data_IF_187437711559
#
_entry.id   IF_187437711559
#
_cell.length_a   1.000
_cell.length_b   1.000
_cell.length_c   1.000
_cell.angle_alpha   90.00
_cell.angle_beta   90.00
_cell.angle_gamma   90.00
#
_symmetry.space_group_name_H-M   'P 1'
#
loop_
_entity.id
_entity.type
_entity.pdbx_description
1 polymer ?
#
# COMPACT_ATOMS: atom_id res chain seq x y z
N UNK A 1 -18.45 -5.52 29.41
CA UNK A 1 -17.60 -7.06 29.45
C UNK A 1 -17.29 -7.08 28.11
N UNK A 2 -16.52 -6.42 27.20
CA UNK A 2 -16.05 -6.53 25.80
C UNK A 2 -15.08 -7.96 25.68
N UNK A 3 -16.00 -8.98 24.83
CA UNK A 3 -14.52 -10.19 24.67
C UNK A 3 -14.18 -9.48 23.65
N UNK A 4 -12.86 -9.27 23.13
CA UNK A 4 -12.00 -8.84 21.80
C UNK A 4 -11.36 -10.51 21.77
N UNK A 5 -12.12 -11.23 21.34
CA UNK A 5 -11.16 -12.90 20.46
C UNK A 5 -10.38 -11.94 19.56
N UNK A 6 -9.10 -12.33 19.78
CA UNK A 6 -7.72 -12.57 18.79
C UNK A 6 -7.83 -13.62 18.16
N UNK A 7 -8.42 -13.85 17.11
CA UNK A 7 -8.47 -15.21 16.43
C UNK A 7 -7.33 -15.29 15.35
N UNK A 8 -6.21 -15.95 15.65
CA UNK A 8 -4.93 -16.19 15.11
C UNK A 8 -5.03 -17.57 13.99
N UNK A 9 -4.44 -17.49 12.92
CA UNK A 9 -3.68 -18.76 12.18
C UNK A 9 -2.55 -18.45 12.72
N UNK A 10 -2.05 -20.25 13.31
CA UNK A 10 -0.56 -20.13 13.68
C UNK A 10 0.11 -21.38 12.56
N UNK A 11 1.45 -21.37 12.37
CA UNK A 11 1.97 -22.50 11.89
C UNK A 11 3.10 -22.91 12.65
N UNK A 12 3.63 -24.20 13.10
CA UNK A 12 5.04 -24.40 14.11
C UNK A 12 5.70 -25.13 12.79
N UNK A 13 7.06 -24.62 12.81
CA UNK A 13 8.13 -25.84 12.80
C UNK A 13 9.14 -26.14 13.99
N UNK A 14 9.01 -27.18 14.08
CA UNK A 14 9.98 -27.89 14.57
C UNK A 14 11.48 -27.87 14.53
N UNK A 15 12.49 -26.69 14.69
CA UNK A 15 13.67 -27.43 14.22
C UNK A 15 14.68 -27.65 15.27
N UNK A 16 15.52 -28.77 15.06
CA UNK A 16 17.30 -28.91 16.05
C UNK A 16 18.01 -28.19 16.09
N UNK A 17 18.31 -27.41 15.49
CA UNK A 17 19.82 -26.84 15.21
C UNK A 17 19.92 -25.25 15.99
N UNK A 18 21.00 -25.00 16.24
CA UNK A 18 21.20 -23.93 17.11
C UNK A 18 21.69 -22.98 16.55
N UNK A 19 21.87 -21.77 16.84
CA UNK A 19 22.23 -20.54 15.96
C UNK A 19 21.62 -19.84 14.15
N UNK A 20 20.86 -19.05 14.63
CA UNK A 20 20.72 -17.93 13.57
C UNK A 20 20.12 -16.84 13.59
N UNK A 21 20.92 -15.43 13.94
CA UNK A 21 20.61 -14.29 14.06
C UNK A 21 19.78 -13.75 12.79
N UNK A 22 18.54 -13.69 12.28
CA UNK A 22 17.53 -12.77 11.76
C UNK A 22 16.69 -11.55 12.11
N UNK A 23 17.22 -10.61 11.53
CA UNK A 23 16.06 -9.64 11.31
C UNK A 23 15.42 -9.19 10.03
N UNK A 24 14.40 -9.38 10.08
CA UNK A 24 13.40 -9.13 8.59
C UNK A 24 12.29 -8.61 9.09
N UNK A 25 11.32 -7.58 8.83
CA UNK A 25 9.77 -6.88 9.61
C UNK A 25 8.93 -7.48 8.55
N UNK A 26 8.47 -8.66 9.21
CA UNK A 26 7.05 -9.14 8.99
C UNK A 26 6.79 -9.25 10.44
N UNK A 27 6.32 -8.35 11.41
CA UNK A 27 6.37 -8.80 12.60
C UNK A 27 6.24 -10.04 13.97
N UNK A 28 8.07 -10.20 13.83
CA UNK A 28 8.17 -11.43 14.16
C UNK A 28 8.74 -10.89 15.69
N UNK A 29 7.12 -10.82 16.80
CA UNK A 29 7.77 -11.02 17.76
C UNK A 29 6.70 -11.63 18.65
N UNK A 30 6.94 -13.20 18.59
CA UNK A 30 6.86 -13.67 19.79
C UNK A 30 7.74 -15.36 19.66
N UNK A 31 8.90 -15.43 19.68
CA UNK A 31 9.64 -16.12 19.41
C UNK A 31 9.48 -17.24 21.03
N UNK A 32 8.78 -17.43 21.25
CA UNK A 32 8.53 -18.68 22.31
C UNK A 32 9.50 -19.57 22.51
N UNK A 33 10.32 -19.52 23.85
CA UNK A 33 11.20 -20.69 24.10
C UNK A 33 10.41 -21.49 25.01
N UNK A 34 10.00 -22.57 24.62
CA UNK A 34 9.51 -23.67 25.80
C UNK A 34 10.58 -24.43 26.30
N UNK A 35 10.72 -24.05 27.71
CA UNK A 35 11.63 -24.77 28.57
C UNK A 35 10.86 -26.05 28.95
N UNK A 36 10.78 -26.59 28.90
CA UNK A 36 10.76 -28.21 29.68
C UNK A 36 11.43 -28.04 30.94
N UNK A 37 10.32 -28.53 31.73
CA UNK A 37 10.81 -29.27 33.21
C UNK A 37 11.12 -30.43 32.89
N UNK A 38 13.13 -29.95 33.06
CA UNK A 38 13.93 -31.64 33.40
C UNK A 38 14.26 -32.56 32.08
N UNK A 39 15.10 -31.73 31.77
CA UNK A 39 16.35 -32.09 31.67
C UNK A 39 17.60 -31.73 30.56
N UNK A 40 18.54 -31.36 30.51
CA UNK A 40 19.18 -30.60 29.55
C UNK A 40 19.33 -31.40 28.04
N UNK A 41 18.36 -31.30 27.34
CA UNK A 41 18.84 -31.26 25.69
C UNK A 41 17.89 -30.88 24.72
N UNK A 42 18.10 -30.08 23.90
CA UNK A 42 16.87 -29.54 22.65
C UNK A 42 16.47 -28.41 23.20
N UNK A 43 16.87 -27.21 22.77
CA UNK A 43 15.85 -25.90 22.61
C UNK A 43 15.42 -26.20 21.37
N UNK A 44 14.09 -26.05 20.72
CA UNK A 44 13.62 -25.93 19.52
C UNK A 44 13.03 -24.62 18.96
N UNK A 45 13.63 -24.33 17.98
CA UNK A 45 12.82 -23.21 17.33
C UNK A 45 11.57 -23.28 16.55
N UNK A 46 10.58 -22.22 17.43
CA UNK A 46 9.28 -22.55 16.37
C UNK A 46 8.82 -21.16 15.84
N UNK A 47 8.73 -21.17 14.35
CA UNK A 47 8.40 -19.82 13.50
C UNK A 47 7.10 -19.89 13.95
N UNK A 48 6.37 -19.27 14.08
CA UNK A 48 5.03 -18.75 13.63
C UNK A 48 4.65 -18.09 12.74
N UNK A 49 4.21 -18.12 11.85
CA UNK A 49 3.01 -17.19 11.09
C UNK A 49 1.53 -16.76 11.20
N UNK A 50 2.02 -15.78 10.93
CA UNK A 50 0.38 -14.61 11.65
C UNK A 50 -0.40 -14.33 10.47
N UNK A 51 -1.45 -14.70 10.24
CA UNK A 51 -2.07 -14.09 8.84
C UNK A 51 -3.38 -12.97 9.36
N UNK A 52 -3.09 -11.65 9.30
CA UNK A 52 -3.89 -11.11 10.30
C UNK A 52 -5.41 -10.58 9.67
N UNK A 53 -4.73 -10.49 8.25
CA UNK A 53 -5.71 -10.08 7.19
C UNK A 53 -7.19 -10.48 6.58
N UNK A 54 -7.66 -12.08 6.85
CA UNK A 54 -8.49 -12.94 7.04
C UNK A 54 -9.43 -12.32 8.41
N UNK A 55 -10.88 -12.39 7.83
CA UNK A 55 -11.83 -11.95 8.62
C UNK A 55 -12.96 -13.43 8.58
N UNK A 56 -13.35 -13.77 9.64
CA UNK A 56 -14.09 -14.63 9.96
C UNK A 56 -15.09 -14.67 9.29
N UNK A 57 -15.30 -15.98 8.41
CA UNK A 57 -16.56 -16.56 7.34
C UNK A 57 -16.13 -15.51 5.93
N UNK A 58 -15.14 -14.98 5.61
CA UNK A 58 -14.78 -14.30 4.52
C UNK A 58 -13.89 -15.33 4.12
N UNK A 59 -12.93 -13.97 3.13
CA UNK A 59 -11.96 -14.68 2.14
C UNK A 59 -11.06 -13.32 2.24
N UNK A 60 -9.91 -13.25 1.71
CA UNK A 60 -9.22 -11.59 1.79
C UNK A 60 -9.45 -11.10 0.26
N UNK A 61 -9.29 -9.89 0.35
CA UNK A 61 -9.83 -9.11 -0.52
C UNK A 61 -8.59 -9.77 -2.06
N UNK A 62 -7.56 -10.13 -1.46
CA UNK A 62 -6.58 -10.39 -2.72
C UNK A 62 -5.93 -11.29 -2.75
N UNK A 63 -5.30 -12.33 -3.18
CA UNK A 63 -5.14 -13.49 -3.41
C UNK A 63 -3.49 -13.91 -3.11
N UNK A 64 -2.82 -12.66 -3.99
CA UNK A 64 -1.15 -12.50 -3.59
C UNK A 64 -0.90 -12.32 -2.03
N UNK A 65 -1.39 -11.69 -1.28
CA UNK A 65 -0.56 -11.40 -0.20
C UNK A 65 -0.54 -13.06 1.06
N UNK A 66 -1.89 -13.71 0.71
CA UNK A 66 -1.89 -15.14 0.86
C UNK A 66 -0.86 -16.15 0.32
N UNK A 67 -0.54 -16.12 -1.32
CA UNK A 67 0.23 -16.85 -2.42
C UNK A 67 1.69 -16.36 -1.74
N UNK A 68 1.99 -14.92 -0.80
CA UNK A 68 3.33 -14.51 -0.81
C UNK A 68 4.16 -15.28 0.43
N UNK A 69 2.56 -15.48 1.87
CA UNK A 69 2.67 -16.14 3.02
C UNK A 69 3.43 -17.56 2.32
N UNK A 70 2.34 -18.18 1.46
CA UNK A 70 2.63 -19.98 1.14
C UNK A 70 3.91 -20.15 0.95
N UNK A 71 4.71 -19.09 0.06
CA UNK A 71 5.78 -19.04 -0.78
C UNK A 71 6.60 -18.69 0.80
N UNK A 72 6.88 -17.86 1.71
CA UNK A 72 7.89 -17.72 2.46
C UNK A 72 7.47 -19.39 3.38
N UNK A 73 6.77 -19.55 3.44
CA UNK A 73 6.38 -20.66 4.75
C UNK A 73 6.93 -21.90 3.71
N UNK A 74 7.04 -22.24 2.84
CA UNK A 74 7.41 -23.19 2.14
C UNK A 74 9.45 -22.94 1.48
N UNK A 75 9.71 -21.56 1.37
CA UNK A 75 11.28 -21.47 1.52
C UNK A 75 11.57 -21.92 3.09
N UNK A 76 10.93 -21.67 4.10
CA UNK A 76 11.41 -21.88 5.30
C UNK A 76 11.54 -23.55 5.56
N UNK A 77 10.93 -24.44 4.82
CA UNK A 77 10.25 -25.27 5.22
C UNK A 77 11.59 -26.57 4.14
N UNK A 78 11.44 -25.95 3.01
CA UNK A 78 11.94 -26.72 2.04
C UNK A 78 13.88 -28.03 2.38
N UNK A 79 13.96 -27.44 3.83
CA UNK A 79 14.64 -28.30 4.21
C UNK A 79 14.33 -29.74 5.25
N UNK A 80 13.47 -29.45 5.52
CA UNK A 80 13.13 -30.51 6.20
C UNK A 80 11.61 -30.92 6.41
N UNK A 81 11.42 -32.00 6.02
CA UNK A 81 10.01 -32.92 5.63
C UNK A 81 9.15 -33.54 6.64
N UNK A 82 9.18 -32.20 7.83
CA UNK A 82 7.90 -32.50 9.35
C UNK A 82 6.57 -32.00 8.59
N UNK A 83 5.82 -32.24 9.14
CA UNK A 83 4.33 -31.74 9.05
C UNK A 83 4.17 -30.20 9.59
N UNK A 84 3.76 -29.44 8.57
CA UNK A 84 3.31 -28.27 9.26
C UNK A 84 1.90 -28.23 10.02
N UNK A 85 2.14 -27.60 11.17
CA UNK A 85 0.90 -27.56 12.09
C UNK A 85 -0.03 -26.29 11.59
N UNK A 86 -0.93 -26.09 11.09
CA UNK A 86 -2.14 -25.09 10.49
C UNK A 86 -3.61 -24.93 11.42
N UNK A 87 -3.64 -24.07 11.48
CA UNK A 87 -4.78 -23.94 12.11
C UNK A 87 -5.41 -22.14 12.33
N UNK A 88 -6.75 -22.37 12.83
CA UNK A 88 -6.95 -21.14 12.89
C UNK A 88 -8.57 -21.06 13.80
N UNK A 89 -9.83 -20.88 14.13
CA UNK A 89 -10.41 -21.18 15.02
C UNK A 89 -10.76 -22.25 15.35
N UNK A 90 -11.41 -23.02 14.26
CA UNK A 90 -11.89 -25.00 14.35
C UNK A 90 -10.98 -25.01 13.65
N UNK A 91 -9.98 -24.79 12.95
CA UNK A 91 -9.18 -25.91 11.96
C UNK A 91 -9.67 -26.03 10.75
N UNK A 92 -10.72 -25.97 10.19
CA UNK A 92 -11.08 -26.17 9.08
C UNK A 92 -11.53 -25.43 7.64
N UNK A 93 -12.09 -23.92 8.51
CA UNK A 93 -12.37 -22.90 7.18
C UNK A 93 -10.96 -22.69 6.84
N UNK A 94 -10.68 -21.55 7.10
CA UNK A 94 -9.38 -21.04 6.73
C UNK A 94 -8.26 -21.97 6.50
N UNK A 95 -7.87 -22.97 7.56
CA UNK A 95 -6.85 -23.89 7.66
C UNK A 95 -7.24 -24.82 6.15
N UNK A 96 -8.43 -25.66 6.22
CA UNK A 96 -8.92 -25.67 4.82
C UNK A 96 -8.46 -25.25 3.69
N UNK A 97 -8.35 -24.08 3.11
CA UNK A 97 -8.25 -23.17 2.88
C UNK A 97 -6.86 -23.04 2.11
N UNK A 98 -6.03 -22.83 3.01
CA UNK A 98 -4.54 -22.46 3.41
C UNK A 98 -3.84 -23.82 2.36
N UNK A 99 -4.18 -25.05 3.14
CA UNK A 99 -3.46 -26.22 2.68
C UNK A 99 -4.23 -26.46 1.22
N UNK A 100 -5.57 -26.32 0.95
CA UNK A 100 -5.49 -26.83 -0.58
C UNK A 100 -5.11 -25.94 -1.56
N UNK A 101 -4.57 -24.57 -1.12
CA UNK A 101 -4.12 -23.32 -2.02
C UNK A 101 -2.67 -24.12 -2.31
N UNK A 102 -1.91 -24.35 -1.27
CA UNK A 102 -0.44 -24.81 -0.84
C UNK A 102 -0.26 -26.62 -1.78
N UNK A 103 -1.04 -27.11 -2.07
CA UNK A 103 -1.11 -28.59 -2.27
C UNK A 103 -1.34 -28.52 -3.56
N UNK A 104 -2.41 -27.13 -4.34
CA UNK A 104 -2.69 -27.40 -5.54
C UNK A 104 -1.37 -26.25 -6.11
N UNK A 105 -1.21 -25.48 -5.70
CA UNK A 105 0.15 -24.87 -5.90
C UNK A 105 1.82 -25.55 -6.73
N UNK A 106 1.69 -26.75 -5.63
CA UNK A 106 2.88 -27.70 -5.69
C UNK A 106 2.36 -28.82 -7.06
N UNK A 107 1.24 -29.45 -6.98
CA UNK A 107 0.32 -29.94 -8.44
C UNK A 107 0.47 -29.02 -9.60
N UNK A 108 0.67 -27.77 -9.61
CA UNK A 108 0.60 -27.06 -10.73
C UNK A 108 2.27 -27.25 -11.19
N UNK A 109 2.93 -26.84 -10.23
CA UNK A 109 4.69 -26.48 -10.06
C UNK A 109 5.11 -27.77 -10.96
N UNK A 110 5.22 -29.23 -10.66
CA UNK A 110 4.89 -30.51 -10.86
C UNK A 110 4.55 -31.26 -11.85
N UNK A 111 2.90 -31.27 -12.28
CA UNK A 111 2.32 -31.72 -12.96
C UNK A 111 1.38 -30.88 -13.71
N UNK A 112 1.31 -29.49 -13.94
CA UNK A 112 0.42 -28.93 -14.71
C UNK A 112 -0.84 -28.73 -14.54
N UNK A 113 -1.14 -29.54 -13.81
CA UNK A 113 -2.61 -30.03 -13.28
C UNK A 113 -3.29 -29.72 -11.67
N UNK A 114 -4.42 -29.64 -12.12
CA UNK A 114 -4.92 -29.50 -10.86
C UNK A 114 -6.42 -30.29 -10.63
N UNK A 115 -6.52 -30.33 -9.59
CA UNK A 115 -8.16 -31.10 -8.93
C UNK A 115 -8.40 -30.73 -7.37
N UNK A 116 -9.39 -29.91 -7.75
CA UNK A 116 -9.56 -28.77 -6.44
C UNK A 116 -10.74 -29.35 -5.59
N UNK A 117 -11.86 -30.36 -6.67
CA UNK A 117 -12.78 -30.72 -5.90
C UNK A 117 -12.28 -32.41 -5.39
N UNK A 118 -11.92 -32.94 -6.07
CA UNK A 118 -11.23 -34.32 -5.39
C UNK A 118 -10.23 -34.12 -4.68
N UNK A 119 -9.54 -33.10 -4.64
CA UNK A 119 -8.67 -32.22 -3.22
C UNK A 119 -9.24 -32.22 -2.02
N UNK A 120 -10.30 -31.29 -2.13
CA UNK A 120 -11.04 -30.77 -0.97
C UNK A 120 -11.64 -32.22 -0.47
N UNK A 121 -12.38 -32.77 -1.58
CA UNK A 121 -13.31 -34.21 -1.25
C UNK A 121 -12.36 -35.21 0.14
N UNK A 122 -11.01 -35.38 -0.45
CA UNK A 122 -10.05 -35.82 0.86
C UNK A 122 -9.56 -35.30 1.49
N UNK A 123 -9.65 -34.56 1.49
CA UNK A 123 -9.45 -33.56 3.04
C UNK A 123 -10.32 -33.47 4.06
N UNK A 124 -11.53 -33.68 3.37
CA UNK A 124 -12.86 -33.60 4.17
C UNK A 124 -12.93 -34.96 4.74
N UNK A 125 -12.37 -36.12 4.07
CA UNK A 125 -12.54 -37.77 4.83
C UNK A 125 -11.47 -37.71 5.94
N UNK A 126 -10.54 -36.67 5.65
CA UNK A 126 -9.32 -36.88 6.99
C UNK A 126 -9.74 -35.77 8.26
N UNK A 127 -10.18 -34.89 7.64
CA UNK A 127 -10.95 -34.18 8.86
C UNK A 127 -12.53 -33.38 8.25
N UNK A 128 -13.53 -33.01 9.07
CA UNK A 128 -14.27 -33.00 9.00
C UNK A 128 -14.77 -31.63 8.27
N UNK A 129 -15.43 -31.13 7.36
CA UNK A 129 -15.80 -29.59 6.85
C UNK A 129 -14.88 -28.96 6.76
N UNK A 130 -13.44 -29.73 6.28
CA UNK A 130 -12.55 -28.41 5.37
C UNK A 130 -12.83 -28.47 4.27
N UNK A 131 -12.75 -26.49 4.28
CA UNK A 131 -13.00 -25.88 3.46
C UNK A 131 -14.55 -25.33 3.66
N UNK A 132 -14.88 -24.50 4.59
CA UNK A 132 -16.32 -24.53 4.78
C UNK A 132 -17.27 -24.35 4.27
N UNK A 133 -16.77 -22.48 3.46
CA UNK A 133 -18.36 -21.89 2.24
C UNK A 133 -17.61 -21.66 1.61
N UNK A 134 -18.56 -21.95 0.61
CA UNK A 134 -18.64 -21.44 -0.59
C UNK A 134 -17.54 -20.48 -1.13
N UNK A 135 -17.58 -19.30 -0.87
CA UNK A 135 -16.19 -18.33 -0.77
C UNK A 135 -14.89 -18.46 -0.45
N UNK A 136 -14.14 -19.31 0.28
CA UNK A 136 -13.71 -19.96 0.26
C UNK A 136 -12.78 -20.99 -0.45
N UNK A 137 -14.31 -21.86 -1.11
CA UNK A 137 -14.06 -22.64 -2.03
C UNK A 137 -13.74 -21.62 -3.54
N UNK A 138 -14.23 -20.75 -3.52
CA UNK A 138 -14.15 -20.36 -5.04
C UNK A 138 -12.87 -19.15 -4.77
N UNK A 139 -12.35 -18.51 -3.66
CA UNK A 139 -11.51 -18.09 -3.21
C UNK A 139 -9.89 -19.24 -3.83
N UNK A 140 -10.06 -20.69 -3.49
CA UNK A 140 -8.84 -21.18 -3.97
C UNK A 140 -8.78 -20.86 -5.98
N UNK A 141 -10.14 -21.81 -6.48
CA UNK A 141 -9.61 -21.07 -7.64
C UNK A 141 -9.50 -20.02 -8.46
N UNK A 142 -10.06 -18.84 -7.31
CA UNK A 142 -9.09 -17.42 -7.84
C UNK A 142 -7.40 -17.22 -7.25
N UNK A 143 -6.96 -17.80 -5.92
CA UNK A 143 -6.03 -17.75 -5.62
C UNK A 143 -4.58 -18.27 -6.89
N UNK A 144 -5.21 -19.83 -7.39
CA UNK A 144 -4.35 -20.72 -8.05
C UNK A 144 -4.80 -19.76 -9.40
N UNK A 145 -5.54 -19.39 -10.20
CA UNK A 145 -6.02 -18.39 -11.33
C UNK A 145 -4.89 -17.48 -11.27
N UNK A 146 -4.72 -16.65 -9.90
CA UNK A 146 -4.03 -15.43 -10.66
C UNK A 146 -2.51 -16.21 -10.70
N UNK A 147 -2.03 -16.93 -9.58
CA UNK A 147 -0.81 -17.82 -9.44
C UNK A 147 -0.59 -17.98 -10.90
N UNK A 148 -1.30 -18.70 -11.88
CA UNK A 148 -1.10 -19.14 -12.96
C UNK A 148 -0.94 -18.26 -13.97
N UNK A 149 -2.08 -17.10 -13.85
CA UNK A 149 -2.00 -15.94 -14.89
C UNK A 149 -0.62 -15.38 -14.89
N UNK A 150 0.25 -15.20 -13.10
CA UNK A 150 1.00 -14.07 -13.18
C UNK A 150 2.35 -14.45 -12.16
N UNK A 151 1.97 -15.82 -12.16
CA UNK A 151 3.25 -16.32 -11.60
C UNK A 151 4.17 -15.43 -10.28
N UNK A 152 5.20 -15.77 -9.51
CA UNK A 152 5.49 -14.66 -8.31
C UNK A 152 6.43 -13.49 -9.43
N UNK A 153 5.67 -12.40 -9.30
CA UNK A 153 6.67 -11.20 -9.48
C UNK A 153 7.03 -9.93 -8.22
N UNK A 154 6.79 -11.12 -7.23
CA UNK A 154 8.12 -10.47 -6.47
C UNK A 154 9.51 -10.29 -6.58
N UNK A 155 10.41 -9.25 -6.48
CA UNK A 155 11.55 -9.01 -7.09
C UNK A 155 12.38 -8.77 -5.47
N UNK A 156 13.74 -9.73 -4.87
CA UNK A 156 14.59 -9.20 -4.03
C UNK A 156 15.47 -8.37 -4.73
N UNK A 157 15.53 -6.86 -3.48
CA UNK A 157 16.38 -5.72 -4.09
C UNK A 157 17.59 -6.32 -4.97
N UNK A 158 18.32 -6.87 -3.94
CA UNK A 158 19.71 -7.76 -4.75
C UNK A 158 19.58 -7.92 -6.41
N UNK A 159 18.50 -8.70 -6.44
CA UNK A 159 18.65 -9.03 -7.61
C UNK A 159 17.84 -7.91 -9.10
N UNK A 160 17.31 -6.86 -8.08
CA UNK A 160 16.28 -5.71 -8.90
C UNK A 160 16.85 -5.40 -10.15
N UNK A 161 18.22 -4.54 -9.90
CA UNK A 161 18.69 -4.23 -11.05
C UNK A 161 19.01 -5.37 -12.61
N UNK A 162 19.51 -7.36 -12.03
CA UNK A 162 19.90 -7.57 -13.33
C UNK A 162 18.38 -7.77 -13.80
N UNK A 163 17.22 -8.04 -12.93
CA UNK A 163 16.36 -8.46 -13.39
C UNK A 163 15.37 -7.30 -14.29
N UNK A 164 15.34 -5.75 -13.93
CA UNK A 164 15.34 -4.74 -14.02
C UNK A 164 15.44 -4.72 -15.62
N UNK A 165 17.08 -5.26 -15.96
CA UNK A 165 17.83 -4.55 -17.16
C UNK A 165 17.24 -6.12 -17.77
N UNK A 166 17.19 -7.16 -17.71
CA UNK A 166 16.44 -8.23 -18.55
C UNK A 166 14.91 -8.06 -19.03
N UNK A 167 13.80 -7.31 -18.15
CA UNK A 167 12.63 -6.49 -18.47
C UNK A 167 13.32 -5.53 -19.55
N UNK A 168 14.18 -4.52 -19.86
CA UNK A 168 14.08 -3.59 -20.92
C UNK A 168 14.73 -4.46 -21.94
N UNK A 169 15.60 -5.69 -22.33
CA UNK A 169 16.13 -5.83 -22.90
C UNK A 169 14.76 -6.47 -23.75
N UNK A 170 15.54 -6.38 -25.48
CA UNK A 170 14.78 -6.60 -26.84
C UNK A 170 13.77 -5.73 -26.49
N UNK A 171 13.90 -4.28 -26.78
CA UNK A 171 12.51 -3.23 -26.64
C UNK A 171 11.47 -3.38 -25.77
N UNK A 172 12.28 -3.47 -24.53
CA UNK A 172 11.20 -3.75 -23.52
C UNK A 172 9.86 -4.90 -23.35
N UNK A 173 10.40 -5.78 -25.02
CA UNK A 173 9.06 -6.85 -24.88
C UNK A 173 8.40 -7.01 -23.58
N UNK A 174 9.80 -7.57 -22.76
CA UNK A 174 9.10 -8.76 -21.13
C UNK A 174 8.62 -7.27 -20.24
N UNK A 175 8.68 -6.65 -20.20
CA UNK A 175 8.22 -5.23 -19.72
C UNK A 175 6.91 -4.85 -20.12
N UNK A 176 6.36 -4.78 -21.31
CA UNK A 176 5.55 -4.49 -21.64
C UNK A 176 4.33 -5.88 -21.54
N UNK A 177 5.10 -6.99 -21.69
CA UNK A 177 4.26 -8.03 -21.92
C UNK A 177 3.72 -8.04 -20.54
N UNK A 178 4.63 -7.82 -19.23
CA UNK A 178 4.24 -7.48 -18.20
C UNK A 178 2.85 -6.91 -17.90
N UNK A 179 3.28 -5.74 -18.01
CA UNK A 179 1.77 -4.88 -18.28
C UNK A 179 0.90 -4.90 -18.61
N UNK A 180 0.59 -5.53 -20.34
CA UNK A 180 -0.32 -5.95 -20.54
C UNK A 180 -1.33 -7.14 -19.57
N UNK A 181 -0.46 -8.08 -18.96
CA UNK A 181 -0.87 -9.10 -18.00
C UNK A 181 -1.76 -8.18 -16.38
N UNK A 182 -1.50 -6.92 -16.38
CA UNK A 182 -2.41 -6.11 -15.90
C UNK A 182 -3.73 -6.37 -16.12
N UNK A 183 -4.12 -5.70 -17.33
CA UNK A 183 -5.41 -6.30 -18.70
C UNK A 183 -6.16 -7.50 -18.43
N UNK A 184 -5.60 -8.89 -17.92
CA UNK A 184 -6.02 -10.07 -18.30
C UNK A 184 -7.39 -10.57 -17.39
N UNK A 185 -7.50 -10.16 -16.31
CA UNK A 185 -8.29 -10.08 -15.13
C UNK A 185 -8.75 -9.15 -15.30
N UNK A 186 -10.06 -8.81 -15.94
CA UNK A 186 -10.84 -7.17 -15.70
C UNK A 186 -11.35 -7.90 -14.44
N UNK A 187 -11.52 -6.37 -13.96
CA UNK A 187 -12.51 -6.09 -12.69
C UNK A 187 -13.64 -5.89 -12.77
N UNK A 188 -14.07 -7.70 -13.03
CA UNK A 188 -15.60 -7.70 -13.26
C UNK A 188 -16.29 -7.33 -12.02
N UNK A 189 -17.33 -6.45 -12.11
CA UNK A 189 -18.79 -6.20 -11.52
C UNK A 189 -18.44 -4.93 -10.37
N UNK A 190 -17.01 -4.62 -10.48
CA UNK A 190 -16.84 -3.16 -9.42
C UNK A 190 -18.01 -2.09 -9.45
N UNK A 191 -19.14 -2.02 -8.83
CA UNK A 191 -20.08 -1.14 -8.39
C UNK A 191 -19.52 0.57 -7.94
N UNK A 192 -20.16 1.38 -9.45
CA UNK A 192 -20.29 2.97 -9.42
C UNK A 192 -21.20 3.58 -9.12
N UNK A 193 -22.47 2.54 -8.79
CA UNK A 193 -23.89 2.78 -8.26
C UNK A 193 -24.18 4.22 -7.86
N UNK A 194 -23.31 4.58 -6.72
CA UNK A 194 -23.77 6.16 -6.13
C UNK A 194 -23.47 7.29 -6.67
N UNK A 195 -21.84 7.08 -7.25
CA UNK A 195 -21.44 7.99 -8.18
C UNK A 195 -22.12 8.21 -9.97
N UNK A 196 -23.40 7.54 -10.09
CA UNK A 196 -23.74 7.83 -11.05
C UNK A 196 -25.23 8.21 -10.69
N UNK A 197 -25.54 8.33 -9.33
CA UNK A 197 -27.09 8.80 -9.06
C UNK A 197 -26.87 10.55 -9.62
N UNK A 198 -28.34 10.46 -10.18
CA UNK A 198 -28.25 12.09 -10.32
C UNK A 198 -28.08 13.28 -10.09
N UNK A 199 -28.36 13.10 -8.23
CA UNK A 199 -27.73 13.80 -7.32
C UNK A 199 -25.96 14.21 -7.13
N UNK A 200 -25.63 13.40 -7.40
CA UNK A 200 -24.09 13.27 -7.69
C UNK A 200 -23.28 13.50 -8.95
N UNK A 201 -23.42 13.15 -9.88
CA UNK A 201 -23.43 13.12 -11.32
C UNK A 201 -22.27 14.62 -11.42
N UNK A 202 -23.29 15.53 -11.20
CA UNK A 202 -22.44 17.22 -11.27
C UNK A 202 -21.35 17.57 -10.10
N UNK A 203 -21.02 16.47 -8.94
CA UNK A 203 -20.17 16.43 -8.22
C UNK A 203 -18.84 16.14 -8.25
N UNK A 204 -19.01 15.28 -9.87
CA UNK A 204 -17.71 14.86 -10.37
C UNK A 204 -16.93 15.52 -11.85
N UNK A 205 -15.59 15.40 -11.61
CA UNK A 205 -15.24 16.15 -12.49
C UNK A 205 -15.29 15.59 -13.96
N UNK A 206 -14.93 14.06 -13.88
CA UNK A 206 -15.11 13.40 -15.02
C UNK A 206 -15.72 11.61 -14.79
N UNK A 207 -16.45 11.71 -15.95
CA UNK A 207 -17.91 10.30 -15.79
C UNK A 207 -16.79 9.24 -15.80
N UNK A 208 -15.74 9.03 -15.61
CA UNK A 208 -15.09 7.38 -15.56
C UNK A 208 -14.09 7.40 -14.61
N UNK A 209 -13.56 8.78 -14.23
CA UNK A 209 -13.17 8.63 -13.01
C UNK A 209 -13.25 8.71 -11.49
N UNK A 210 -14.37 7.83 -11.58
CA UNK A 210 -15.40 7.71 -10.36
C UNK A 210 -14.83 7.01 -9.41
N UNK A 211 -15.27 6.92 -7.81
CA UNK A 211 -14.64 5.92 -6.63
C UNK A 211 -15.17 4.97 -6.95
N UNK A 212 -14.73 3.40 -7.03
CA UNK A 212 -15.75 2.31 -6.76
C UNK A 212 -16.74 2.19 -5.01
N UNK A 213 -17.77 1.31 -5.29
CA UNK A 213 -18.70 1.85 -4.21
C UNK A 213 -18.55 1.00 -2.81
N UNK A 214 -17.51 0.15 -2.92
CA UNK A 214 -16.95 -0.88 -1.88
C UNK A 214 -15.76 0.08 -0.94
N UNK A 215 -15.05 0.76 -1.72
CA UNK A 215 -14.20 1.69 -0.77
C UNK A 215 -14.15 3.18 -0.87
N UNK A 216 -15.19 3.98 -1.91
CA UNK A 216 -15.50 4.96 -1.56
C UNK A 216 -15.82 5.48 -0.32
N UNK A 217 -14.99 6.86 0.03
CA UNK A 217 -15.42 7.68 1.46
C UNK A 217 -16.67 8.49 1.60
N UNK A 218 -17.25 7.92 2.67
CA UNK A 218 -19.21 7.82 3.06
C UNK A 218 -18.81 9.23 3.60
N UNK A 219 -19.50 10.55 3.77
CA UNK A 219 -20.05 11.95 4.50
C UNK A 219 -21.74 11.48 4.98
N UNK A 220 -21.54 11.80 6.20
CA UNK A 220 -22.65 11.66 6.90
C UNK A 220 -23.54 13.01 6.29
N UNK A 221 -25.03 11.90 6.11
CA UNK A 221 -26.41 12.80 5.67
C UNK A 221 -26.89 13.80 6.89
N UNK A 222 -26.15 13.58 7.39
CA UNK A 222 -26.80 14.65 8.51
C UNK A 222 -26.20 16.14 8.42
N UNK A 223 -25.09 16.23 8.17
CA UNK A 223 -23.92 17.38 7.83
C UNK A 223 -24.36 17.72 6.30
N UNK A 224 -25.12 17.09 5.56
CA UNK A 224 -24.83 17.69 4.32
C UNK A 224 -25.24 16.16 3.46
N UNK A 225 -24.54 16.67 2.19
CA UNK A 225 -24.93 15.45 0.87
C UNK A 225 -23.97 14.24 1.43
N UNK A 226 -23.78 13.24 1.09
CA UNK A 226 -23.08 12.18 1.72
C UNK A 226 -22.26 11.61 0.77
N UNK A 227 -21.98 12.08 -0.35
CA UNK A 227 -21.44 11.98 -1.26
C UNK A 227 -20.06 13.02 -1.89
N UNK A 228 -18.91 12.25 -2.06
CA UNK A 228 -17.67 12.99 -2.84
C UNK A 228 -16.62 12.08 -3.72
N UNK A 229 -16.38 12.63 -4.35
CA UNK A 229 -15.85 11.41 -5.11
C UNK A 229 -14.00 11.39 -4.47
N UNK A 230 -14.41 10.46 -3.90
CA UNK A 230 -12.63 10.04 -3.31
C UNK A 230 -12.70 8.68 -2.58
N UNK A 231 -11.75 7.62 -2.88
CA UNK A 231 -11.50 6.13 -2.51
C UNK A 231 -10.54 6.52 -1.36
N UNK A 232 -10.42 5.29 -0.29
CA UNK A 232 -9.89 4.96 0.29
C UNK A 232 -8.97 3.97 -0.03
N UNK A 233 -7.62 4.07 -0.68
CA UNK A 233 -6.51 3.17 -0.90
C UNK A 233 -5.27 2.67 0.34
N UNK A 234 -5.43 1.35 0.15
CA UNK A 234 -4.33 0.43 1.09
C UNK A 234 -2.90 1.28 1.06
N UNK A 235 -2.32 1.60 2.24
CA UNK A 235 -0.96 1.52 1.95
C UNK A 235 -0.20 0.33 2.10
N UNK A 236 1.03 0.46 2.47
CA UNK A 236 1.91 -0.70 2.61
C UNK A 236 1.89 -1.13 4.05
N UNK A 237 1.72 -0.07 5.17
CA UNK A 237 1.48 -0.08 6.32
C UNK A 237 0.08 0.43 6.64
N UNK A 238 -0.63 -0.41 7.51
CA UNK A 238 -2.19 0.46 8.02
C UNK A 238 -1.53 1.85 8.36
N UNK A 239 -1.01 1.88 8.61
CA UNK A 239 -0.33 3.66 9.11
C UNK A 239 -0.32 4.80 8.06
N UNK A 240 -0.45 4.33 7.23
CA UNK A 240 0.16 4.59 5.58
C UNK A 240 -0.74 4.73 4.62
N UNK A 241 -2.22 5.02 5.20
CA UNK A 241 -3.20 4.74 4.49
C UNK A 241 -3.70 5.27 3.21
N UNK A 242 -4.36 5.64 2.02
CA UNK A 242 -4.77 6.76 1.73
C UNK A 242 -6.08 7.50 1.25
N UNK A 243 -6.50 8.67 1.00
CA UNK A 243 -7.58 9.04 0.50
C UNK A 243 -7.58 9.34 -1.20
N UNK A 244 -7.36 8.75 -2.03
CA UNK A 244 -7.48 9.63 -3.03
C UNK A 244 -8.84 10.27 -3.74
N UNK A 245 -8.90 11.18 -3.87
CA UNK A 245 -9.73 12.36 -4.36
C UNK A 245 -9.78 12.77 -5.66
N UNK A 246 -10.53 13.68 -6.25
CA UNK A 246 -10.37 14.42 -7.35
C UNK A 246 -9.65 16.27 -6.44
N UNK A 247 -9.38 17.38 -7.25
CA UNK A 247 -9.53 18.33 -6.95
C UNK A 247 -11.01 19.00 -6.66
N UNK A 248 -10.81 19.97 -5.79
CA UNK A 248 -12.51 20.36 -5.47
C UNK A 248 -13.03 21.59 -6.56
N UNK A 249 -14.55 21.01 -6.66
CA UNK A 249 -15.15 21.54 -7.42
C UNK A 249 -15.95 22.50 -6.54
N UNK A 250 -16.13 23.66 -6.84
CA UNK A 250 -16.58 24.83 -6.11
C UNK A 250 -18.17 24.81 -5.69
N UNK A 251 -18.92 23.42 -6.12
CA UNK A 251 -19.81 22.89 -5.59
C UNK A 251 -19.58 21.52 -4.43
N UNK A 252 -18.07 21.29 -4.33
CA UNK A 252 -18.09 20.11 -3.48
C UNK A 252 -17.02 20.49 -2.34
N UNK A 253 -16.62 22.12 -2.27
CA UNK A 253 -15.32 22.58 -1.02
C UNK A 253 -16.23 22.17 0.05
N UNK A 254 -17.17 22.35 0.53
CA UNK A 254 -17.78 21.55 2.14
C UNK A 254 -18.02 20.38 2.36
N UNK A 255 -18.19 19.32 1.24
CA UNK A 255 -17.99 18.06 1.83
C UNK A 255 -16.34 17.59 0.92
N UNK A 256 -15.21 18.26 0.86
CA UNK A 256 -14.23 18.42 1.31
C UNK A 256 -13.34 18.17 2.50
N UNK A 257 -13.90 19.40 2.97
CA UNK A 257 -13.52 19.95 4.54
C UNK A 257 -14.00 18.65 5.35
N UNK A 258 -15.73 18.42 5.40
CA UNK A 258 -16.22 17.60 6.09
C UNK A 258 -15.49 16.80 6.40
N UNK A 259 -14.85 15.63 4.98
CA UNK A 259 -14.26 14.43 4.92
C UNK A 259 -13.13 14.85 5.67
N UNK A 260 -12.61 15.87 6.37
CA UNK A 260 -11.55 16.18 7.29
C UNK A 260 -11.91 15.99 8.64
N UNK A 261 -12.78 16.05 8.80
CA UNK A 261 -13.53 15.97 10.36
C UNK A 261 -13.66 14.64 10.10
N UNK A 262 -15.06 14.55 9.29
CA UNK A 262 -15.74 12.74 9.85
C UNK A 262 -14.43 11.44 9.65
N UNK A 263 -13.47 11.47 9.14
CA UNK A 263 -12.67 10.72 8.86
C UNK A 263 -11.45 11.00 9.74
N UNK A 264 -11.41 11.48 9.94
CA UNK A 264 -10.39 12.03 11.03
C UNK A 264 -8.44 11.65 10.44
N UNK A 265 -8.51 12.70 9.73
CA UNK A 265 -7.54 13.04 8.21
C UNK A 265 -7.13 14.51 8.87
N UNK A 266 -5.87 14.60 8.96
CA UNK A 266 -4.95 15.90 9.58
C UNK A 266 -3.88 16.58 8.26
N UNK A 267 -4.02 15.43 7.09
CA UNK A 267 -2.68 15.90 6.03
C UNK A 267 -3.46 15.45 5.03
N UNK A 268 -2.93 16.51 3.99
CA UNK A 268 -3.40 16.98 2.13
C UNK A 268 -1.85 17.04 1.69
N UNK A 269 -2.31 16.26 0.87
CA UNK A 269 -0.92 16.14 -0.62
C UNK A 269 -1.92 16.70 -1.53
N UNK A 270 -1.15 18.08 -2.06
CA UNK A 270 -1.56 19.01 -3.78
C UNK A 270 -0.68 18.37 -4.95
N UNK A 271 -0.85 18.06 -5.67
CA UNK A 271 0.00 17.54 -6.44
C UNK A 271 0.30 18.58 -7.61
N UNK A 272 -0.42 19.73 -7.71
CA UNK A 272 0.12 21.03 -8.62
C UNK A 272 -0.60 21.75 -7.89
N UNK A 273 -0.21 23.13 -8.29
CA UNK A 273 -0.86 24.56 -8.19
C UNK A 273 -2.06 25.00 -8.57
N UNK A 274 -2.70 25.36 -7.71
CA UNK A 274 -3.85 25.71 -8.18
C UNK A 274 -3.59 27.34 -8.93
N UNK A 275 -4.22 27.87 -10.28
CA UNK A 275 -4.02 28.92 -10.74
C UNK A 275 -5.21 29.69 -10.27
N UNK A 276 -5.33 30.67 -9.88
CA UNK A 276 -7.18 31.42 -9.70
C UNK A 276 -7.90 31.27 -11.34
N UNK A 277 -7.03 31.73 -12.19
CA UNK A 277 -7.48 32.15 -13.13
C UNK A 277 -7.98 30.52 -14.06
N UNK A 278 -7.80 29.80 -13.26
CA UNK A 278 -7.86 28.13 -14.21
C UNK A 278 -9.53 27.58 -13.41
N UNK A 279 -10.15 26.94 -14.76
CA UNK A 279 -11.53 26.00 -14.18
C UNK A 279 -10.95 25.00 -13.96
N UNK A 280 -10.02 24.31 -13.79
CA UNK A 280 -9.40 23.30 -13.04
C UNK A 280 -9.08 22.64 -11.53
N UNK A 281 -9.27 24.15 -10.74
CA UNK A 281 -9.68 23.62 -9.67
C UNK A 281 -9.96 24.79 -8.50
N UNK A 282 -10.99 25.16 -8.17
CA UNK A 282 -11.99 26.01 -6.92
C UNK A 282 -10.53 26.02 -5.92
N UNK A 283 -10.61 27.32 -5.60
CA UNK A 283 -9.59 28.01 -4.38
C UNK A 283 -10.61 27.34 -3.10
N UNK A 284 -10.39 26.25 -2.59
CA UNK A 284 -10.71 25.39 -1.36
C UNK A 284 -9.88 26.25 0.19
N UNK A 285 -9.15 26.76 0.36
CA UNK A 285 -8.47 27.53 1.23
C UNK A 285 -8.02 28.85 0.80
N UNK A 286 -7.76 29.81 2.53
CA UNK A 286 -7.69 30.96 2.33
C UNK A 286 -6.39 31.24 1.52
N UNK A 287 -5.72 32.54 0.69
CA UNK A 287 -4.35 32.32 0.83
C UNK A 287 -3.42 33.29 1.61
N UNK A 288 -4.33 34.09 2.65
CA UNK A 288 -3.26 34.69 3.08
C UNK A 288 -3.34 34.63 4.56
N UNK A 289 -1.78 34.33 5.67
CA UNK A 289 -1.79 33.98 6.79
C UNK A 289 -3.04 34.83 7.92
N UNK A 290 -3.75 34.08 8.84
CA UNK A 290 -4.63 34.43 9.52
C UNK A 290 -5.78 34.97 8.76
N UNK A 291 -6.19 34.86 7.54
CA UNK A 291 -7.30 34.85 7.24
C UNK A 291 -8.56 33.95 6.91
N UNK A 292 -9.70 34.16 7.34
CA UNK A 292 -10.53 33.00 7.28
C UNK A 292 -11.29 32.97 6.55
N UNK A 293 -11.37 31.52 6.05
CA UNK A 293 -12.53 31.03 5.01
C UNK A 293 -13.88 30.54 5.55
N UNK A 294 -14.89 31.10 5.26
CA UNK A 294 -16.32 30.11 5.61
C UNK A 294 -16.74 29.14 4.38
N UNK A 295 -16.64 27.63 5.07
CA UNK A 295 -16.45 26.35 4.46
C UNK A 295 -18.21 25.80 4.76
N UNK A 296 -19.10 25.69 3.71
CA UNK A 296 -20.20 25.25 4.21
C UNK A 296 -21.15 26.44 5.17
N UNK A 297 -21.80 26.00 5.68
CA UNK A 297 -22.53 26.54 6.52
C UNK A 297 -22.26 26.31 8.61
N UNK A 298 -20.86 25.28 8.61
CA UNK A 298 -20.77 24.93 10.13
C UNK A 298 -19.64 24.81 10.13
N UNK A 299 -18.33 25.34 8.94
CA UNK A 299 -17.17 25.16 9.35
C UNK A 299 -16.53 26.51 8.55
N UNK A 300 -15.71 27.14 9.95
CA UNK A 300 -14.55 27.82 9.63
C UNK A 300 -13.25 27.60 9.45
N UNK A 301 -12.39 28.16 8.23
CA UNK A 301 -11.31 27.46 7.77
C UNK A 301 -9.93 28.81 8.11
N UNK A 302 -9.05 28.43 9.02
CA UNK A 302 -8.28 29.70 8.92
C UNK A 302 -6.78 28.88 8.27
N UNK A 303 -5.97 29.83 7.71
CA UNK A 303 -4.35 29.58 7.20
C UNK A 303 -3.45 29.59 8.49
N UNK A 304 -2.74 29.88 9.37
CA UNK A 304 -1.98 29.67 10.30
C UNK A 304 -0.29 29.99 10.21
N UNK A 305 -0.02 29.33 9.32
CA UNK A 305 1.54 29.39 8.76
C UNK A 305 1.44 28.53 7.49
N UNK A 306 2.70 29.00 6.37
CA UNK A 306 3.03 29.26 5.32
C UNK A 306 4.12 29.22 5.09
N UNK A 307 4.69 28.03 4.67
CA UNK A 307 6.38 27.63 4.31
C UNK A 307 6.66 27.16 2.97
N UNK A 308 7.96 28.15 2.41
CA UNK A 308 8.33 27.43 1.22
C UNK A 308 9.48 26.99 1.35
N UNK A 309 9.58 25.52 0.69
CA UNK A 309 10.90 24.63 0.94
C UNK A 309 11.38 24.72 -0.57
N UNK A 310 12.62 25.32 -0.60
CA UNK A 310 13.62 24.64 -1.90
C UNK A 310 12.65 25.15 -3.24
N UNK A 311 12.01 26.03 -3.14
CA UNK A 311 10.94 26.25 -4.50
C UNK A 311 10.24 25.17 -5.28
N UNK A 312 10.56 23.46 -4.63
CA UNK A 312 9.75 22.41 -4.76
C UNK A 312 8.10 21.99 -4.18
N UNK A 313 8.31 22.58 -2.70
CA UNK A 313 7.04 22.52 -2.14
C UNK A 313 6.27 23.42 -1.03
N UNK A 314 5.70 23.89 -0.95
CA UNK A 314 4.97 24.95 0.12
C UNK A 314 4.13 23.72 0.89
N UNK A 315 4.32 24.25 2.33
CA UNK A 315 3.80 23.38 3.74
C UNK A 315 2.94 24.60 3.92
N UNK A 316 1.37 24.62 4.44
CA UNK A 316 0.62 25.10 5.14
C UNK A 316 0.19 24.48 6.26
N UNK A 317 -0.17 25.96 7.31
CA UNK A 317 -1.19 25.01 8.32
C UNK A 317 -2.52 25.42 8.92
N UNK A 318 -3.44 24.96 8.68
CA UNK A 318 -4.77 25.52 8.40
C UNK A 318 -5.59 25.17 10.17
N UNK A 319 -6.35 25.98 10.80
CA UNK A 319 -7.30 25.57 11.65
C UNK A 319 -8.49 25.43 11.66
N UNK A 320 -9.00 23.87 11.19
CA UNK A 320 -10.51 23.72 10.91
C UNK A 320 -11.18 23.46 11.98
N UNK A 321 -12.47 25.06 12.47
CA UNK A 321 -13.22 24.75 13.34
C UNK A 321 -14.57 24.00 13.38
N UNK A 322 -14.70 23.52 13.49
CA UNK A 322 -16.46 23.28 13.22
C UNK A 322 -17.12 24.11 14.80
N UNK A 323 -18.34 25.07 14.34
CA UNK A 323 -19.03 26.30 14.72
C UNK A 323 -20.05 25.52 15.89
N UNK A 324 -20.00 24.10 15.79
CA UNK A 324 -21.08 23.31 16.18
C UNK A 324 -20.74 22.96 17.92
N UNK A 325 -19.85 22.16 17.45
CA UNK A 325 -19.28 21.76 18.60
C UNK A 325 -17.61 22.37 19.35
N UNK A 326 -17.32 23.72 18.37
CA UNK A 326 -16.41 24.35 19.16
C UNK A 326 -14.92 23.65 19.14
N UNK A 327 -15.20 22.61 18.55
CA UNK A 327 -13.87 21.99 18.13
C UNK A 327 -12.95 21.99 16.88
N UNK A 328 -11.68 22.75 17.31
CA UNK A 328 -10.59 22.46 16.18
C UNK A 328 -9.71 21.34 15.89
N UNK A 329 -9.56 21.70 14.61
CA UNK A 329 -8.72 20.59 14.45
C UNK A 329 -7.46 21.17 13.46
N UNK A 330 -5.95 20.78 13.78
CA UNK A 330 -4.87 21.35 12.84
C UNK A 330 -5.09 20.39 11.66
N UNK A 331 -4.59 20.88 10.19
CA UNK A 331 -4.61 20.26 8.93
C UNK A 331 -3.16 21.06 8.07
N UNK A 332 -2.85 19.77 7.94
CA UNK A 332 -1.25 20.29 7.28
C UNK A 332 -1.85 20.26 6.13
N UNK A 333 -1.36 20.86 4.85
CA UNK A 333 -1.08 21.18 3.62
C UNK A 333 0.14 20.78 2.81
N UNK A 334 0.50 19.64 2.03
CA UNK A 334 1.70 19.95 1.42
C UNK A 334 1.26 19.94 -0.23
N UNK A 335 1.74 21.08 -0.88
CA UNK A 335 1.41 21.34 -1.85
C UNK A 335 3.15 20.90 -3.03
N UNK A 336 2.83 20.47 -3.86
CA UNK A 336 4.35 19.86 -4.44
C UNK A 336 4.02 20.72 -5.50
N UNK A 337 5.28 21.55 -5.78
CA UNK A 337 5.19 22.47 -6.79
C UNK A 337 6.20 21.69 -8.44
N UNK A 338 6.36 20.50 -7.96
CA UNK A 338 7.85 19.85 -9.22
C UNK A 338 6.19 19.35 -10.25
N UNK A 339 6.30 19.14 -11.36
CA UNK A 339 5.49 18.24 -12.08
C UNK A 339 5.54 16.91 -12.45
N UNK A 340 4.81 15.89 -11.63
CA UNK A 340 5.07 14.31 -11.75
C UNK A 340 4.71 14.33 -12.95
N UNK A 341 3.81 14.16 -13.24
CA UNK A 341 3.17 14.12 -15.14
C UNK A 341 3.69 15.20 -15.89
N UNK A 342 3.76 15.14 -16.85
CA UNK A 342 3.35 16.57 -17.71
C UNK A 342 2.01 16.52 -17.93
N UNK A 343 1.21 17.40 -17.77
CA UNK A 343 0.13 17.65 -17.62
C UNK A 343 -0.98 18.19 -18.88
N UNK A 344 -1.67 17.86 -19.27
CA UNK A 344 -2.57 18.36 -20.40
C UNK A 344 -2.10 17.82 -21.97
N UNK A 345 -2.10 16.53 -22.10
CA UNK A 345 -2.54 16.03 -23.46
C UNK A 345 -3.12 14.43 -23.29
N UNK A 346 -4.20 14.29 -23.67
CA UNK A 346 -4.33 12.64 -23.90
C UNK A 346 -3.44 11.79 -24.72
N UNK A 347 -2.55 12.63 -25.71
CA UNK A 347 -1.24 12.52 -26.64
C UNK A 347 -0.07 12.47 -26.56
N UNK A 348 0.20 12.92 -25.50
CA UNK A 348 1.80 12.85 -25.24
C UNK A 348 2.13 12.38 -23.91
N UNK A 349 3.11 11.20 -24.33
CA UNK A 349 3.23 9.87 -23.18
C UNK A 349 4.45 10.00 -22.69
N UNK A 350 4.92 11.05 -22.35
CA UNK A 350 6.55 11.35 -21.79
C UNK A 350 6.49 11.36 -20.50
N UNK A 351 6.75 9.88 -19.77
CA UNK A 351 7.20 10.33 -18.64
C UNK A 351 8.15 11.23 -17.54
N UNK A 352 7.87 11.28 -16.59
CA UNK A 352 8.54 12.34 -15.72
C UNK A 352 10.34 12.24 -15.76
N UNK A 353 10.90 13.19 -15.97
CA UNK A 353 12.34 12.97 -16.29
C UNK A 353 12.80 12.65 -15.04
N UNK A 354 13.58 11.38 -15.22
CA UNK A 354 14.49 10.67 -13.79
C UNK A 354 15.25 11.57 -12.84
N UNK A 355 15.45 12.31 -13.44
CA UNK A 355 16.25 13.99 -12.76
C UNK A 355 16.05 14.33 -11.64
N UNK A 356 14.22 14.41 -11.55
CA UNK A 356 13.60 14.96 -10.59
C UNK A 356 12.61 14.27 -9.54
N UNK A 357 13.08 13.05 -9.31
CA UNK A 357 12.64 11.98 -8.72
C UNK A 357 13.61 11.87 -7.35
N UNK A 358 14.82 12.68 -6.49
CA UNK A 358 14.85 12.77 -6.04
C UNK A 358 14.07 13.74 -4.75
N UNK A 359 13.13 14.95 -5.87
CA UNK A 359 12.16 16.36 -5.02
C UNK A 359 11.35 14.98 -4.58
N UNK A 360 10.89 14.28 -5.37
CA UNK A 360 9.65 13.41 -4.54
C UNK A 360 10.08 12.17 -3.70
N UNK A 361 11.21 11.95 -3.32
CA UNK A 361 12.13 11.60 -2.42
C UNK A 361 12.12 12.26 -1.27
N UNK A 362 12.77 13.00 -1.08
CA UNK A 362 12.51 14.26 0.21
C UNK A 362 11.08 14.77 0.59
N UNK A 363 10.59 15.09 -0.60
CA UNK A 363 8.89 15.68 -0.36
C UNK A 363 8.29 14.43 0.55
N UNK A 364 8.44 12.87 0.05
CA UNK A 364 7.90 12.19 1.21
C UNK A 364 8.24 12.02 2.50
N UNK A 365 9.79 11.67 2.44
CA UNK A 365 10.60 12.02 3.34
C UNK A 365 9.94 12.91 4.58
N UNK A 366 9.78 14.00 4.05
CA UNK A 366 9.43 15.32 4.97
C UNK A 366 7.70 15.11 5.57
N UNK A 367 7.20 14.63 4.62
CA UNK A 367 5.47 14.03 5.05
C UNK A 367 5.95 12.55 5.88
N UNK A 368 6.86 12.10 5.64
CA UNK A 368 6.85 11.07 6.80
C UNK A 368 7.38 11.49 8.46
N UNK A 369 8.47 12.03 8.26
CA UNK A 369 8.96 12.77 9.51
C UNK A 369 8.08 13.34 10.50
N UNK A 370 6.75 13.87 9.74
CA UNK A 370 5.38 14.71 10.17
C UNK A 370 4.52 13.86 10.79
N UNK A 371 4.79 12.47 10.04
CA UNK A 371 3.67 11.47 10.59
C UNK A 371 3.93 11.03 11.96
N UNK A 372 5.16 10.92 11.83
CA UNK A 372 5.78 10.27 13.17
C UNK A 372 5.61 10.89 14.10
N UNK A 373 5.37 12.42 14.21
CA UNK A 373 5.59 12.90 15.49
C UNK A 373 4.21 13.28 15.76
N UNK A 374 3.19 13.23 14.99
CA UNK A 374 1.73 13.18 15.40
C UNK A 374 1.26 11.69 14.70
N UNK A 375 1.13 10.69 16.19
CA UNK A 375 0.34 10.02 16.33
C UNK A 375 -0.71 9.37 15.99
N UNK A 376 -1.92 9.78 14.96
CA UNK A 376 -2.88 10.78 14.93
C UNK A 376 -3.56 10.12 13.77
N UNK A 377 -2.26 10.13 12.53
CA UNK A 377 -3.24 10.51 11.32
C UNK A 377 -3.15 9.34 10.43
N UNK A 378 -4.51 8.72 10.68
CA UNK A 378 -5.34 7.32 9.78
C UNK A 378 -4.87 7.40 8.18
N UNK A 379 -5.19 8.68 7.85
CA UNK A 379 -4.81 8.54 6.28
C UNK A 379 -4.29 9.58 5.83
N UNK A 380 -3.92 9.82 4.70
CA UNK A 380 -2.57 11.03 4.14
C UNK A 380 -4.02 11.10 2.28
N UNK A 381 -4.67 12.55 2.38
CA UNK A 381 -5.45 12.86 1.43
C UNK A 381 -4.59 13.42 0.47
N UNK A 382 -4.77 12.91 -0.98
CA UNK A 382 -3.87 13.09 -2.18
C UNK A 382 -4.91 13.27 -2.98
N UNK A 383 -4.71 14.88 -3.81
CA UNK A 383 -5.40 15.49 -4.62
C UNK A 383 -4.74 16.25 -5.90
N UNK A 384 -5.34 15.58 -7.22
CA UNK A 384 -4.24 16.32 -8.57
C UNK A 384 -5.84 16.11 -9.56
N UNK A 385 -6.14 16.97 -10.38
CA UNK A 385 -7.16 17.24 -11.08
C UNK A 385 -8.56 15.85 -11.33
N UNK A 386 -8.45 14.64 -11.42
CA UNK A 386 -9.53 13.88 -11.73
C UNK A 386 -9.36 13.02 -10.38
N UNK A 387 -8.23 12.93 -9.30
CA UNK A 387 -7.85 12.01 -8.71
C UNK A 387 -7.22 10.82 -9.14
N UNK A 388 -6.37 10.94 -10.77
CA UNK A 388 -6.01 9.86 -11.26
C UNK A 388 -4.81 9.53 -11.50
N UNK A 389 -3.75 9.70 -13.08
CA UNK A 389 -2.59 9.18 -12.69
C UNK A 389 -1.46 9.63 -11.96
N UNK A 390 -1.33 11.23 -11.96
CA UNK A 390 -0.28 11.68 -10.73
C UNK A 390 -0.81 11.25 -9.77
N UNK A 391 -1.94 11.49 -9.06
CA UNK A 391 -1.92 10.83 -7.65
C UNK A 391 -1.74 9.28 -7.35
N UNK A 392 -1.77 8.22 -8.69
CA UNK A 392 -1.44 6.97 -8.36
C UNK A 392 0.33 7.25 -8.61
N UNK A 393 0.67 7.77 -9.17
CA UNK A 393 2.52 8.26 -9.12
C UNK A 393 2.96 8.09 -7.73
N UNK A 394 2.57 9.14 -7.16
CA UNK A 394 2.26 9.54 -5.71
C UNK A 394 2.40 8.78 -4.50
N UNK A 395 1.34 8.02 -4.99
CA UNK A 395 1.13 6.70 -3.84
C UNK A 395 1.80 5.65 -4.06
N UNK A 396 1.75 5.36 -5.27
CA UNK A 396 2.79 3.95 -5.50
C UNK A 396 4.04 4.58 -5.16
N UNK A 397 4.97 5.17 -5.52
CA UNK A 397 6.39 5.52 -4.93
C UNK A 397 6.60 5.71 -3.54
N UNK A 398 5.43 6.17 -2.36
CA UNK A 398 5.14 5.90 -1.42
C UNK A 398 5.23 4.86 -0.67
N UNK A 399 4.29 3.95 -1.32
CA UNK A 399 3.75 2.55 -0.67
C UNK A 399 5.50 1.81 -1.51
N UNK A 400 5.83 1.58 -2.49
CA UNK A 400 7.06 1.08 -2.73
C UNK A 400 8.05 0.97 -1.67
N UNK A 401 8.35 2.70 -1.75
CA UNK A 401 9.53 3.00 -0.72
C UNK A 401 8.99 2.43 0.80
N UNK A 402 8.19 2.53 1.04
CA UNK A 402 7.23 2.22 2.50
C UNK A 402 7.95 0.08 2.76
N UNK A 403 7.51 -0.52 1.37
CA UNK A 403 7.71 -1.86 1.31
C UNK A 403 9.55 -2.14 1.16
N UNK A 404 10.05 -1.64 0.53
CA UNK A 404 11.74 -1.88 0.14
C UNK A 404 12.05 -1.37 1.66
N UNK A 405 11.74 -0.33 2.28
CA UNK A 405 12.63 -0.15 3.73
C UNK A 405 11.95 -1.40 4.98
N UNK A 406 10.82 -2.25 4.90
CA UNK A 406 10.19 -3.37 5.46
C UNK A 406 10.48 -4.59 4.98
N UNK A 407 10.76 -4.50 3.68
CA UNK A 407 10.63 -6.14 3.27
C UNK A 407 11.59 -6.61 2.52
N UNK A 408 13.39 -5.77 2.32
CA UNK A 408 14.00 -5.72 1.40
C UNK A 408 13.64 -6.42 0.25
N UNK A 409 12.28 -6.40 -0.23
CA UNK A 409 11.63 -7.09 -1.62
C UNK A 409 10.44 -5.92 -2.12
N UNK A 410 10.42 -6.06 -3.46
CA UNK A 410 9.16 -5.21 -4.35
C UNK A 410 8.54 -5.67 -4.93
N UNK A 411 7.59 -5.49 -4.92
CA UNK A 411 6.55 -6.56 -6.03
C UNK A 411 5.55 -5.18 -6.54
N UNK A 412 5.96 -4.66 -7.61
CA UNK A 412 5.58 -3.48 -8.42
C UNK A 412 4.03 -4.00 -9.12
N UNK A 413 3.90 -5.19 -9.62
CA UNK A 413 2.92 -5.32 -10.88
C UNK A 413 1.61 -5.80 -9.82
N UNK A 414 1.67 -6.58 -8.21
CA UNK A 414 0.90 -6.63 -7.87
C UNK A 414 -0.13 -5.47 -7.40
N UNK A 415 1.37 -4.61 -6.63
CA UNK A 415 0.97 -3.17 -6.38
C UNK A 415 0.21 -2.57 -6.89
N UNK A 416 0.81 -2.41 -8.72
CA UNK A 416 -0.60 -1.60 -8.86
C UNK A 416 -1.81 -2.18 -9.29
N UNK A 417 -1.81 -3.19 -9.75
CA UNK A 417 -3.16 -4.18 -9.73
C UNK A 417 -3.79 -3.92 -8.80
N UNK A 418 -3.30 -4.24 -7.11
CA UNK A 418 -4.00 -3.28 -6.18
C UNK A 418 -4.91 -2.47 -6.21
N UNK A 419 -3.50 -1.46 -6.51
CA UNK A 419 -4.09 0.09 -6.87
C UNK A 419 -5.40 0.36 -7.48
N UNK A 420 -5.39 -0.32 -8.64
CA UNK A 420 -6.25 -0.09 -9.66
C UNK A 420 -7.76 -0.43 -9.56
N UNK A 421 -7.73 -1.94 -8.67
CA UNK A 421 -9.18 -2.63 -7.80
C UNK A 421 -9.67 -1.93 -6.54
N UNK A 422 -8.91 -0.62 -6.18
CA UNK A 422 -9.26 0.35 -5.36
C UNK A 422 -9.35 1.74 -6.03
N UNK A 423 -9.51 2.61 -7.25
CA UNK A 423 -9.82 3.47 -7.69
C UNK A 423 -9.34 3.29 -9.36
N UNK A 424 -10.26 3.42 -10.35
CA UNK A 424 -10.46 3.75 -11.38
C UNK A 424 -9.56 4.70 -12.35
N UNK A 425 -8.68 4.87 -13.23
CA UNK A 425 -7.19 5.42 -13.93
C UNK A 425 -6.28 5.81 -13.29
N UNK A 426 -6.15 4.26 -12.57
CA UNK A 426 -4.51 4.25 -11.63
C UNK A 426 -3.93 3.52 -12.82
N UNK A 427 -2.61 4.46 -13.14
CA UNK A 427 -0.97 3.74 -13.68
C UNK A 427 -1.85 3.32 -15.52
N UNK A 428 -2.09 4.33 -16.14
CA UNK A 428 -3.10 3.99 -17.25
C UNK A 428 -2.06 4.01 -18.29
N UNK A 429 -0.62 4.25 -18.45
CA UNK A 429 0.02 3.65 -19.51
C UNK A 429 1.44 3.24 -19.50
N UNK A 430 2.04 2.44 -20.09
CA UNK A 430 2.96 1.64 -20.08
C UNK A 430 4.18 2.77 -19.47
N UNK A 431 4.79 3.79 -19.94
CA UNK A 431 5.31 4.42 -19.74
C UNK A 431 5.78 5.14 -18.11
N UNK A 432 3.94 5.16 -17.36
CA UNK A 432 3.68 5.30 -15.94
C UNK A 432 4.49 4.09 -15.46
N UNK A 433 4.44 2.98 -15.90
CA UNK A 433 4.77 1.43 -15.42
C UNK A 433 5.84 1.50 -15.35
N UNK A 434 6.67 1.60 -16.42
CA UNK A 434 8.05 1.59 -16.66
C UNK A 434 8.66 2.67 -15.85
N UNK A 435 8.34 4.09 -15.64
CA UNK A 435 8.92 4.82 -14.17
C UNK A 435 8.46 4.41 -13.13
N UNK A 436 7.96 3.64 -12.83
CA UNK A 436 8.05 2.86 -11.12
C UNK A 436 9.57 2.09 -11.19
N UNK A 437 10.01 1.39 -11.78
CA UNK A 437 10.62 0.21 -12.15
C UNK A 437 11.91 1.43 -12.07
N UNK A 438 11.72 2.13 -12.92
CA UNK A 438 13.35 3.40 -12.51
C UNK A 438 13.03 3.78 -11.80
N UNK A 439 12.44 4.68 -11.15
CA UNK A 439 12.30 4.89 -10.00
C UNK A 439 12.58 4.81 -8.40
N UNK A 440 12.77 3.26 -8.46
CA UNK A 440 13.14 1.92 -7.83
C UNK A 440 14.60 1.90 -8.03
N UNK A 441 15.07 1.94 -8.95
CA UNK A 441 16.54 1.73 -9.47
C UNK A 441 17.10 3.02 -8.83
N UNK A 442 16.60 4.18 -9.24
CA UNK A 442 17.33 5.42 -8.87
C UNK A 442 17.08 5.29 -7.47
N UNK A 443 16.38 4.86 -6.64
CA UNK A 443 16.24 5.25 -5.35
C UNK A 443 17.11 4.18 -4.88
N UNK A 444 17.67 3.01 -4.94
CA UNK A 444 18.83 2.07 -5.07
C UNK A 444 20.09 2.34 -4.99
N UNK A 445 20.27 3.20 -6.03
CA UNK A 445 21.54 3.63 -6.87
C UNK A 445 21.96 5.03 -5.59
N UNK A 446 20.95 5.47 -5.01
CA UNK A 446 21.15 6.92 -4.22
C UNK A 446 21.18 6.09 -2.79
N UNK A 447 20.61 5.49 -2.68
CA UNK A 447 21.02 4.54 -0.96
C UNK A 447 22.32 4.15 -1.02
N UNK A 448 22.29 3.36 -2.32
CA UNK A 448 24.00 2.57 -2.37
C UNK A 448 25.13 3.31 -2.01
N UNK A 449 25.13 4.59 -2.28
CA UNK A 449 26.09 5.36 -2.48
C UNK A 449 26.31 6.36 -0.96
N UNK A 450 25.34 6.49 -0.48
CA UNK A 450 24.92 7.09 0.91
C UNK A 450 25.95 5.93 1.83
N UNK A 451 25.29 4.37 1.41
CA UNK A 451 26.43 3.55 2.53
C UNK A 451 27.55 3.42 2.13
N UNK A 452 28.09 3.52 0.92
CA UNK A 452 29.52 3.82 0.73
C UNK A 452 30.43 4.65 0.84
N UNK A 453 29.49 6.17 0.70
CA UNK A 453 29.81 7.60 1.71
C UNK A 453 30.47 7.46 3.32
N UNK A 454 29.50 6.72 3.69
CA UNK A 454 29.32 6.50 5.28
C UNK A 454 30.52 5.07 5.64
N UNK A 455 30.63 4.47 4.83
CA UNK A 455 31.57 3.24 5.00
C UNK A 455 32.96 3.59 5.07
N UNK A 456 33.06 4.97 3.83
CA UNK A 456 34.64 5.19 3.86
C UNK A 456 34.74 6.45 4.81
N UNK A 457 33.74 7.53 5.30
CA UNK A 457 34.16 8.60 6.04
C UNK A 457 34.01 7.46 7.79
N UNK A 458 33.62 6.40 8.04
CA UNK A 458 33.99 5.70 8.83
C UNK A 458 35.12 4.71 9.11
N UNK A 459 36.01 5.00 8.04
CA UNK A 459 37.57 3.89 7.67
C UNK A 459 38.38 5.30 7.91
N UNK A 460 38.03 6.36 7.25
CA UNK A 460 38.73 7.62 8.00
C UNK A 460 39.02 7.85 9.06
N UNK A 461 37.71 7.67 9.96
CA UNK A 461 37.89 8.37 11.18
C UNK A 461 38.47 7.02 12.10
N UNK A 462 38.83 5.68 11.56
CA UNK A 462 39.23 4.88 12.22
C UNK A 462 41.02 5.20 12.10
N UNK A 463 41.68 5.92 11.30
CA UNK A 463 43.08 6.26 10.83
C UNK A 463 43.74 7.45 11.60
N UNK A 464 42.90 8.16 12.54
CA UNK A 464 43.18 9.05 13.37
C UNK A 464 43.46 9.11 14.74
N UNK A 465 43.08 7.99 15.69
CA UNK A 465 43.17 7.69 17.45
C UNK A 465 44.65 6.76 17.59
N UNK A 466 45.20 6.52 16.65
CA UNK A 466 46.45 5.63 17.15
C UNK A 466 48.39 6.63 16.85
N UNK A 467 47.79 7.71 17.13
CA UNK A 467 49.24 8.35 17.55
C UNK A 467 49.16 9.41 19.05
N UNK A 468 49.16 9.17 19.87
CA UNK A 468 49.73 9.83 20.57
C UNK A 468 49.67 9.41 21.96
N UNK A 469 50.92 8.90 22.34
CA UNK A 469 51.07 8.27 23.99
C UNK A 469 52.44 9.04 23.62
N UNK A 470 52.95 9.74 24.51
CA UNK A 470 54.24 10.72 24.83
C UNK A 470 55.76 10.22 25.55
N UNK A 471 56.13 10.39 26.05
CA UNK A 471 56.27 11.09 27.30
C UNK A 471 56.90 12.34 27.33
#
# INVERSE_FOLDING_TARGET
MFHFFFFAFYLYKISNDKEFLLSSSLTTNDALSLNSINNEQDIRLIVQYHYIQWKDMDVPNDSHTLLHLIDEVNEQTNCEHYPIVVHCTAGVGRTGTYIAIDAMLDKIKQESKIDIYNFVLQMRRERHLMVQTVKQYVFIYRSLLEYYLYGNTKIEVNTFRSIYTNLKNNEQVLLISEYNKLQLLSVENISHRDAHLSTNINKNRHTQIIPYDHNRVRLSRILGHPYINASFIEGYSHESSFIITQDPLLETIDEFWRMFIEHDTNCIVQLHTIIESSTKCAIYYPNDIDTTMKIGTTSLLKLLEKEFIEDKYIIRQFCLTDTRESLSKIIYQYEYLVPICNNDEYENEQCIPTVLIHNLFDFIGHINKRLDKNNHNRYITVHCGNGGPTCSIFCMTFILLDQLKNEHSIDIFQRVRTLQRQRPAMITSFAQYEYLYEMILKYLDESFNITSVKSSLSLNNSIYDNDQENP
#
